data_IF_924290659728
#
_entry.id   IF_924290659728
#
_cell.length_a   1.000
_cell.length_b   1.000
_cell.length_c   1.000
_cell.angle_alpha   90.00
_cell.angle_beta   90.00
_cell.angle_gamma   90.00
#
_symmetry.space_group_name_H-M   'P 1'
#
loop_
_entity.id
_entity.type
_entity.pdbx_description
1 polymer ?
#
# COMPACT_ATOMS: atom_id res chain seq x y z
N UNK A 1 11.39 -26.62 71.75
CA UNK A 1 10.38 -26.13 71.25
C UNK A 1 11.42 -24.76 70.02
N UNK A 2 11.35 -25.46 68.81
CA UNK A 2 11.45 -25.23 67.53
C UNK A 2 10.45 -25.00 66.85
N UNK A 3 10.35 -23.58 65.99
CA UNK A 3 9.06 -23.14 64.99
C UNK A 3 9.94 -23.47 63.90
N UNK A 4 9.33 -23.82 62.93
CA UNK A 4 9.99 -24.02 61.59
C UNK A 4 8.55 -23.78 60.79
N UNK A 5 9.75 -22.42 60.00
CA UNK A 5 8.86 -21.02 59.32
C UNK A 5 8.90 -22.02 58.02
N UNK A 6 7.74 -22.09 57.07
CA UNK A 6 7.49 -22.19 55.84
C UNK A 6 7.45 -21.11 55.28
N UNK A 7 8.56 -20.81 54.43
CA UNK A 7 8.37 -19.31 53.22
C UNK A 7 7.55 -19.64 52.19
N UNK A 8 6.75 -19.95 51.72
CA UNK A 8 5.77 -20.23 50.22
C UNK A 8 6.47 -18.81 49.19
N UNK A 9 7.35 -19.02 48.73
CA UNK A 9 7.58 -18.41 47.74
C UNK A 9 6.33 -17.89 46.07
N UNK A 10 5.32 -17.18 46.52
CA UNK A 10 4.56 -16.74 45.19
C UNK A 10 5.72 -16.57 43.96
N UNK A 11 6.31 -17.41 42.74
CA UNK A 11 6.58 -17.31 41.59
C UNK A 11 5.29 -16.22 40.89
N UNK A 12 5.29 -15.27 40.62
CA UNK A 12 4.55 -14.47 38.96
C UNK A 12 5.25 -14.88 38.10
N UNK A 13 4.46 -15.86 37.25
CA UNK A 13 4.84 -15.97 36.05
C UNK A 13 4.61 -14.90 34.73
N UNK A 14 5.53 -14.13 34.80
CA UNK A 14 5.28 -13.08 33.30
C UNK A 14 5.03 -13.40 32.53
N UNK A 15 3.60 -13.27 31.81
CA UNK A 15 3.36 -13.68 30.66
C UNK A 15 4.18 -12.43 29.58
N UNK A 16 5.50 -12.94 29.20
CA UNK A 16 6.00 -12.17 27.80
C UNK A 16 5.44 -11.77 26.38
N UNK A 17 4.74 -10.93 26.39
CA UNK A 17 3.62 -10.29 25.14
C UNK A 17 5.17 -10.34 24.43
N UNK A 18 5.17 -11.39 22.94
CA UNK A 18 5.99 -11.49 22.31
C UNK A 18 5.32 -9.93 21.46
N UNK A 19 5.84 -8.65 21.19
CA UNK A 19 5.70 -8.14 20.54
C UNK A 19 6.30 -8.42 19.11
N UNK A 20 5.38 -8.75 17.92
CA UNK A 20 5.80 -9.22 16.68
C UNK A 20 7.18 -8.10 16.03
N UNK A 21 8.19 -8.26 16.65
CA UNK A 21 8.93 -6.63 15.85
C UNK A 21 8.87 -7.23 14.12
N UNK A 22 8.13 -6.16 13.33
CA UNK A 22 7.80 -6.31 12.04
C UNK A 22 9.70 -5.84 11.49
N UNK A 23 9.97 -6.91 11.23
CA UNK A 23 11.68 -7.19 10.62
C UNK A 23 11.26 -5.96 9.39
N UNK A 24 12.40 -5.09 9.65
CA UNK A 24 12.83 -3.61 8.72
C UNK A 24 12.86 -5.09 7.45
N UNK A 25 12.52 -4.85 5.98
CA UNK A 25 12.77 -5.99 5.25
C UNK A 25 14.31 -5.24 4.44
N UNK A 26 14.97 -6.21 3.53
CA UNK A 26 15.91 -6.20 3.26
C UNK A 26 16.14 -4.77 2.43
N UNK A 27 15.00 -3.76 1.98
CA UNK A 27 14.84 -2.84 1.27
C UNK A 27 14.36 -3.34 -0.10
N UNK A 28 14.75 -2.16 -1.22
CA UNK A 28 14.55 -2.18 -2.13
C UNK A 28 15.31 -2.43 -3.45
N UNK A 29 17.40 -3.07 -2.73
CA UNK A 29 17.73 -3.77 -3.19
C UNK A 29 17.80 -5.18 -3.73
N UNK A 30 17.79 -5.77 -5.33
CA UNK A 30 17.51 -6.48 -5.79
C UNK A 30 16.16 -7.35 -6.14
N UNK A 31 15.28 -5.72 -6.14
CA UNK A 31 13.60 -5.98 -5.90
C UNK A 31 13.19 -5.69 -7.17
N UNK A 32 11.62 -5.82 -7.44
CA UNK A 32 11.39 -5.42 -9.20
C UNK A 32 11.36 -3.55 -8.75
N UNK A 33 11.24 -2.99 -7.69
CA UNK A 33 11.62 -1.75 -7.70
C UNK A 33 13.43 -1.09 -7.31
N UNK A 34 14.26 -2.12 -7.50
CA UNK A 34 15.75 -1.75 -7.91
C UNK A 34 15.59 -1.27 -8.91
N UNK A 35 15.41 -0.20 -9.58
CA UNK A 35 15.10 0.39 -10.87
C UNK A 35 16.59 1.00 -11.44
N UNK A 36 17.93 0.39 -10.61
CA UNK A 36 19.14 0.41 -11.08
C UNK A 36 19.42 0.37 -12.19
N UNK A 37 19.10 -0.95 -12.90
CA UNK A 37 18.40 -1.10 -14.41
C UNK A 37 18.19 -0.80 -15.42
N UNK A 38 17.04 0.02 -15.18
CA UNK A 38 16.70 0.30 -15.65
C UNK A 38 16.89 1.82 -17.04
N UNK A 39 18.44 1.89 -16.83
CA UNK A 39 18.74 2.64 -18.23
C UNK A 39 19.53 2.31 -19.51
N UNK A 40 19.16 2.70 -20.37
CA UNK A 40 19.70 2.48 -21.86
C UNK A 40 21.00 2.28 -21.58
N UNK A 41 21.70 1.09 -22.20
CA UNK A 41 22.69 0.36 -22.01
C UNK A 41 23.75 1.39 -22.06
N UNK A 42 24.85 2.02 -21.52
CA UNK A 42 25.78 2.77 -20.88
C UNK A 42 25.98 3.55 -19.90
N UNK A 43 25.25 3.91 -18.55
CA UNK A 43 25.19 4.53 -17.86
C UNK A 43 24.61 4.10 -16.28
N UNK A 44 25.24 4.40 -15.19
CA UNK A 44 24.94 3.54 -13.86
C UNK A 44 24.61 4.62 -13.15
N UNK A 45 23.27 5.34 -12.94
CA UNK A 45 22.97 5.65 -11.33
C UNK A 45 22.85 4.64 -10.69
N UNK A 46 23.97 4.60 -9.61
CA UNK A 46 23.68 3.64 -8.51
C UNK A 46 23.16 3.97 -7.57
N UNK A 47 22.61 5.16 -6.87
CA UNK A 47 21.43 5.50 -6.37
C UNK A 47 19.89 4.90 -5.86
N UNK A 48 19.92 3.52 -5.18
CA UNK A 48 18.51 2.87 -5.38
C UNK A 48 17.69 4.04 -4.87
N UNK A 49 17.44 4.69 -4.32
CA UNK A 49 16.57 5.36 -3.58
C UNK A 49 16.01 6.57 -4.83
N UNK A 50 17.24 7.27 -5.49
CA UNK A 50 16.25 8.28 -6.49
C UNK A 50 15.45 8.35 -7.42
N UNK A 51 15.01 7.20 -7.70
CA UNK A 51 13.68 6.92 -8.16
C UNK A 51 12.38 7.37 -7.76
N UNK A 52 12.72 7.68 -6.08
CA UNK A 52 11.42 7.62 -5.25
C UNK A 52 11.71 8.80 -4.31
N UNK A 53 12.86 9.09 -3.93
CA UNK A 53 13.69 9.93 -3.12
C UNK A 53 13.94 11.15 -3.19
N UNK A 54 13.99 12.39 -3.11
CA UNK A 54 15.17 13.70 -3.35
C UNK A 54 15.23 14.54 -2.26
N UNK A 55 16.50 14.68 -1.78
CA UNK A 55 16.90 15.98 -0.68
C UNK A 55 15.83 17.04 -1.00
N UNK A 56 16.09 17.34 -2.47
CA UNK A 56 15.86 18.69 -3.22
C UNK A 56 15.03 18.61 -4.24
N UNK A 57 14.33 19.58 -4.83
CA UNK A 57 13.40 19.57 -6.11
C UNK A 57 12.44 18.48 -5.95
N UNK A 58 11.94 17.88 -4.81
CA UNK A 58 11.15 17.35 -4.65
C UNK A 58 9.46 17.70 -5.16
N UNK A 59 8.32 16.45 -5.52
CA UNK A 59 6.85 17.52 -5.99
C UNK A 59 6.82 18.21 -4.50
N UNK A 60 5.87 19.18 -4.78
CA UNK A 60 5.85 19.75 -3.40
C UNK A 60 3.98 19.00 -2.93
N UNK A 61 4.55 17.80 -2.02
CA UNK A 61 3.92 17.11 -1.03
C UNK A 61 4.44 16.78 -0.08
N UNK A 62 4.17 16.06 0.84
CA UNK A 62 4.27 16.17 2.15
C UNK A 62 5.61 14.99 2.18
N UNK A 63 5.85 14.69 1.63
CA UNK A 63 7.37 13.51 0.90
C UNK A 63 8.57 13.77 0.16
N UNK A 64 9.76 13.63 0.10
CA UNK A 64 10.27 13.97 -0.56
C UNK A 64 10.51 13.22 -2.08
N UNK A 65 8.88 13.14 -2.12
CA UNK A 65 8.85 12.56 -3.65
C UNK A 65 9.98 12.92 -5.08
N UNK A 66 10.50 11.84 -5.76
CA UNK A 66 11.34 12.55 -7.17
C UNK A 66 11.08 11.67 -8.06
N UNK A 67 9.47 11.79 -8.53
CA UNK A 67 9.25 11.68 -9.73
C UNK A 67 7.72 12.30 -10.21
N UNK A 68 7.95 12.62 -11.10
CA UNK A 68 6.69 13.29 -11.97
C UNK A 68 5.65 12.73 -11.70
N UNK A 69 4.22 13.28 -11.36
CA UNK A 69 3.24 13.02 -11.05
C UNK A 69 2.86 12.60 -12.62
N UNK A 70 2.02 11.68 -12.90
CA UNK A 70 1.12 11.92 -14.36
C UNK A 70 -0.33 12.69 -13.65
N UNK A 71 -0.75 12.92 -15.11
CA UNK A 71 -2.09 13.55 -15.02
C UNK A 71 -3.26 12.93 -15.10
N UNK A 72 -3.17 10.95 -15.27
CA UNK A 72 -4.48 10.50 -15.14
C UNK A 72 -5.04 11.22 -14.15
N UNK A 73 -6.65 10.88 -14.60
CA UNK A 73 -7.79 11.02 -13.52
C UNK A 73 -8.11 9.29 -13.32
N UNK A 74 -8.16 8.98 -12.03
CA UNK A 74 -8.21 7.56 -11.44
C UNK A 74 -9.52 7.53 -11.11
N UNK A 75 -10.10 6.48 -11.86
CA UNK A 75 -11.71 5.96 -11.62
C UNK A 75 -11.91 4.47 -11.05
N UNK A 76 -12.50 3.83 -10.65
CA UNK A 76 -13.11 2.53 -10.18
C UNK A 76 -14.26 1.85 -11.21
N UNK A 77 -15.19 2.96 -11.31
CA UNK A 77 -16.15 2.85 -12.34
C UNK A 77 -15.72 2.76 -13.99
N UNK A 78 -14.94 3.21 -14.38
CA UNK A 78 -13.74 3.18 -15.45
C UNK A 78 -12.90 1.67 -15.56
N UNK A 79 -13.18 0.87 -17.03
CA UNK A 79 -12.44 0.05 -16.83
C UNK A 79 -10.61 -0.08 -16.98
N UNK A 80 -10.07 -1.51 -15.79
CA UNK A 80 -9.28 -0.88 -15.83
C UNK A 80 -8.33 -2.23 -16.57
N UNK A 81 -6.70 -2.15 -16.69
CA UNK A 81 -5.99 -2.82 -17.82
C UNK A 81 -6.68 -4.20 -17.76
N UNK A 82 -6.09 -4.41 -19.65
CA UNK A 82 -7.09 -5.63 -20.54
C UNK A 82 -8.59 -5.73 -20.22
N UNK A 83 -9.04 -4.34 -19.72
CA UNK A 83 -10.86 -4.59 -19.93
C UNK A 83 -11.43 -4.70 -18.44
N UNK A 84 -10.76 -5.60 -17.23
CA UNK A 84 -10.81 -5.12 -16.14
C UNK A 84 -12.35 -4.18 -15.43
N UNK A 85 -13.90 -5.25 -15.58
CA UNK A 85 -14.53 -4.48 -15.24
C UNK A 85 -14.80 -3.13 -14.10
N UNK A 86 -15.44 -2.10 -14.38
CA UNK A 86 -15.13 -0.92 -13.37
C UNK A 86 -16.75 -0.95 -12.36
N UNK A 87 -16.51 -0.42 -11.44
CA UNK A 87 -17.22 -0.54 -10.72
C UNK A 87 -17.88 0.61 -9.50
N UNK A 88 -19.04 1.36 -10.15
CA UNK A 88 -19.29 2.96 -8.91
C UNK A 88 -19.59 2.79 -7.49
N UNK A 89 -20.12 1.19 -6.97
CA UNK A 89 -19.96 1.33 -5.39
C UNK A 89 -19.69 -0.16 -4.89
N UNK A 90 -19.36 -0.70 -4.04
CA UNK A 90 -19.17 -1.85 -2.69
C UNK A 90 -20.66 -2.52 -2.81
N UNK A 91 -20.90 -3.66 -2.73
CA UNK A 91 -22.11 -4.68 -2.51
C UNK A 91 -22.90 -3.80 -0.63
N UNK A 92 -22.08 -3.59 -0.05
CA UNK A 92 -22.56 -2.80 1.11
C UNK A 92 -22.89 -1.33 0.58
N UNK A 93 -22.79 -0.60 -0.42
CA UNK A 93 -23.33 0.88 -0.73
C UNK A 93 -22.16 1.77 -0.45
N UNK A 94 -20.99 1.34 -0.11
CA UNK A 94 -20.12 2.59 -0.29
C UNK A 94 -20.06 2.85 -1.41
N UNK A 95 -19.52 4.52 -2.40
CA UNK A 95 -19.39 5.00 -3.33
C UNK A 95 -17.82 4.78 -3.43
N UNK A 96 -17.38 4.55 -4.67
CA UNK A 96 -15.86 4.05 -4.70
C UNK A 96 -15.35 5.35 -5.59
N UNK A 97 -13.84 5.61 -5.51
CA UNK A 97 -13.19 7.18 -6.06
C UNK A 97 -13.52 6.99 -8.06
N UNK A 98 -14.22 8.21 -8.26
CA UNK A 98 -14.40 8.10 -9.76
C UNK A 98 -13.27 9.21 -10.40
N UNK A 99 -12.67 10.11 -9.47
CA UNK A 99 -11.79 11.17 -10.33
C UNK A 99 -10.50 10.96 -8.83
N UNK A 100 -9.20 11.34 -9.65
CA UNK A 100 -7.97 11.84 -8.90
C UNK A 100 -8.05 12.54 -7.70
N UNK A 101 -9.01 13.30 -7.76
CA UNK A 101 -9.32 14.56 -6.83
C UNK A 101 -9.95 13.79 -5.19
N UNK A 102 -10.95 12.56 -6.03
CA UNK A 102 -11.08 11.82 -4.74
C UNK A 102 -9.93 10.81 -3.79
N UNK A 103 -8.71 10.40 -4.45
CA UNK A 103 -7.92 9.86 -3.54
C UNK A 103 -7.23 10.49 -3.17
N UNK A 104 -7.01 12.28 -2.72
CA UNK A 104 -6.90 12.90 -2.06
C UNK A 104 -5.10 12.73 -2.23
N UNK A 105 -4.38 13.50 -1.12
CA UNK A 105 -2.84 13.49 -1.03
C UNK A 105 -2.30 11.88 -0.70
N UNK A 106 -2.77 11.18 -0.29
CA UNK A 106 -2.89 9.40 -0.03
C UNK A 106 -1.60 9.03 -1.02
N UNK A 107 -0.80 8.09 -0.14
CA UNK A 107 0.43 7.32 -1.06
C UNK A 107 0.23 6.80 -2.25
N UNK A 108 -1.07 6.23 -2.29
CA UNK A 108 -1.46 5.73 -3.74
C UNK A 108 -1.56 6.64 -5.03
N UNK A 109 -1.16 8.13 -5.02
CA UNK A 109 -0.75 8.75 -6.61
C UNK A 109 0.88 8.64 -6.36
N UNK A 110 1.27 8.35 -5.39
CA UNK A 110 2.98 8.46 -5.83
C UNK A 110 3.19 6.71 -6.59
N UNK A 111 2.47 5.75 -6.00
CA UNK A 111 2.47 4.48 -6.35
C UNK A 111 1.91 4.89 -8.23
N UNK A 112 0.99 5.57 -8.04
CA UNK A 112 0.23 5.72 -9.88
C UNK A 112 1.20 6.04 -10.45
N UNK A 113 2.17 7.74 -9.81
CA UNK A 113 3.17 8.08 -10.98
C UNK A 113 3.83 7.48 -11.68
N UNK A 114 4.10 5.65 -11.44
CA UNK A 114 4.60 4.91 -12.27
C UNK A 114 3.74 4.15 -13.10
N UNK A 115 3.24 3.52 -12.68
CA UNK A 115 2.09 2.35 -12.48
C UNK A 115 0.52 2.66 -13.13
N UNK A 116 0.65 4.07 -13.71
CA UNK A 116 -0.28 4.66 -14.69
C UNK A 116 -0.28 4.51 -15.59
N UNK A 117 1.16 4.24 -16.53
CA UNK A 117 1.54 4.65 -17.63
C UNK A 117 1.62 5.65 -18.54
N UNK A 118 0.91 6.80 -17.45
CA UNK A 118 1.04 8.11 -18.01
C UNK A 118 2.37 8.82 -18.28
N UNK A 119 3.46 8.41 -17.17
CA UNK A 119 4.79 8.79 -17.64
C UNK A 119 5.70 7.70 -17.56
N UNK A 120 6.85 8.42 -18.03
CA UNK A 120 7.94 7.07 -18.09
C UNK A 120 8.59 6.81 -17.04
N UNK A 121 8.53 6.09 -16.74
CA UNK A 121 9.22 5.77 -14.91
C UNK A 121 10.51 6.45 -14.53
N UNK A 122 11.42 6.81 -15.88
CA UNK A 122 12.74 7.64 -15.44
C UNK A 122 12.48 9.28 -15.52
N UNK A 123 11.42 9.55 -15.31
CA UNK A 123 10.79 10.93 -15.06
C UNK A 123 10.76 12.05 -13.89
N UNK A 124 11.78 11.83 -13.79
CA UNK A 124 12.58 12.24 -11.87
C UNK A 124 12.55 13.89 -12.19
N UNK A 125 12.24 14.18 -10.79
CA UNK A 125 11.91 15.89 -10.54
C UNK A 125 13.60 16.70 -10.62
N UNK A 126 14.58 15.80 -9.81
CA UNK A 126 15.78 16.36 -9.82
C UNK A 126 17.00 16.43 -10.85
N UNK A 127 16.22 15.73 -11.89
CA UNK A 127 17.16 15.73 -13.49
C UNK A 127 18.52 16.71 -13.39
N UNK A 128 19.43 16.47 -13.25
CA UNK A 128 20.83 17.22 -13.67
C UNK A 128 21.69 17.68 -12.51
N UNK A 129 20.68 17.43 -10.66
CA UNK A 129 22.15 17.69 -9.71
C UNK A 129 22.75 15.81 -9.97
N UNK A 130 23.24 15.70 -10.68
CA UNK A 130 24.34 14.82 -11.16
C UNK A 130 24.10 13.36 -11.87
N UNK A 131 23.27 13.91 -12.64
CA UNK A 131 22.96 12.81 -13.47
C UNK A 131 23.75 12.48 -14.97
N UNK A 132 25.00 11.75 -14.80
CA UNK A 132 25.22 11.05 -16.32
C UNK A 132 24.36 10.44 -16.76
N UNK A 133 23.23 10.74 -17.93
CA UNK A 133 22.88 9.85 -18.50
C UNK A 133 21.37 10.14 -19.15
N UNK A 134 20.81 9.44 -20.32
CA UNK A 134 19.54 9.82 -20.98
C UNK A 134 18.92 8.44 -20.44
N UNK A 135 17.52 8.98 -18.99
CA UNK A 135 17.16 8.57 -18.14
C UNK A 135 16.27 8.03 -19.26
N UNK A 136 15.74 7.10 -19.82
CA UNK A 136 14.23 6.09 -20.15
C UNK A 136 13.04 7.19 -20.03
N UNK A 137 13.10 7.87 -21.11
CA UNK A 137 12.03 9.23 -20.84
C UNK A 137 11.18 8.93 -22.16
N UNK A 138 10.87 7.58 -22.75
CA UNK A 138 9.78 7.03 -23.14
C UNK A 138 8.95 6.55 -22.32
N UNK A 139 7.09 6.78 -22.87
CA UNK A 139 6.60 5.75 -21.76
C UNK A 139 7.33 4.29 -22.15
N UNK A 140 8.38 3.45 -21.52
CA UNK A 140 8.41 2.27 -21.65
C UNK A 140 6.86 1.65 -21.21
N UNK A 141 6.33 1.02 -21.41
CA UNK A 141 5.37 0.11 -21.40
C UNK A 141 6.47 -0.66 -21.32
N UNK A 142 6.86 -1.39 -19.64
CA UNK A 142 8.17 -2.58 -19.33
C UNK A 142 7.38 -3.51 -20.19
N UNK A 143 8.12 -4.01 -21.24
CA UNK A 143 7.84 -4.54 -22.37
C UNK A 143 6.41 -5.00 -22.25
N UNK A 144 5.52 -4.53 -22.73
CA UNK A 144 4.74 -5.46 -22.90
C UNK A 144 3.70 -6.47 -21.27
N UNK A 145 4.28 -6.39 -20.47
CA UNK A 145 3.69 -6.84 -19.10
C UNK A 145 3.61 -6.09 -17.72
N UNK A 146 2.88 -6.70 -17.03
CA UNK A 146 1.82 -6.54 -15.92
C UNK A 146 2.03 -5.83 -15.05
N UNK A 147 3.08 -4.66 -14.58
CA UNK A 147 3.09 -3.59 -14.21
C UNK A 147 1.87 -2.35 -14.33
N UNK A 148 1.34 -2.12 -14.96
CA UNK A 148 0.69 -1.30 -15.31
C UNK A 148 -0.64 -1.87 -14.29
N UNK A 149 -1.37 -0.94 -13.13
CA UNK A 149 -2.07 -0.97 -12.32
C UNK A 149 -3.69 -0.35 -12.91
N UNK A 150 -3.77 0.99 -13.50
CA UNK A 150 -4.29 1.81 -14.04
C UNK A 150 -4.40 1.98 -15.80
N UNK A 151 -5.49 1.24 -16.23
CA UNK A 151 -5.40 1.61 -17.64
C UNK A 151 -4.93 2.86 -18.37
N UNK A 152 -4.86 3.20 -19.89
CA UNK A 152 -4.06 4.41 -19.72
C UNK A 152 -4.64 6.03 -19.91
N UNK A 153 -6.18 5.45 -19.40
CA UNK A 153 -6.96 6.35 -19.12
C UNK A 153 -7.46 6.17 -18.13
N UNK A 154 -6.91 5.93 -17.41
CA UNK A 154 -7.22 5.99 -15.70
C UNK A 154 -7.85 4.96 -15.02
N UNK A 155 -8.83 4.16 -15.74
CA UNK A 155 -9.46 3.54 -15.49
C UNK A 155 -8.74 2.28 -14.27
N UNK A 156 -9.76 2.42 -12.52
CA UNK A 156 -8.96 1.06 -11.95
C UNK A 156 -9.91 -0.02 -11.69
N UNK A 157 -10.93 -0.23 -12.73
CA UNK A 157 -11.16 -1.67 -12.87
C UNK A 157 -10.42 -2.63 -12.04
N UNK A 158 -11.10 -4.03 -11.66
CA UNK A 158 -10.94 -4.90 -11.53
C UNK A 158 -9.39 -5.34 -10.37
N UNK A 159 -9.11 -4.08 -9.57
CA UNK A 159 -8.10 -3.61 -8.68
C UNK A 159 -9.08 -3.62 -7.48
N UNK A 160 -8.50 -4.17 -6.28
CA UNK A 160 -8.90 -3.59 -5.09
C UNK A 160 -9.14 -2.53 -4.27
N UNK A 161 -10.28 -1.77 -4.03
CA UNK A 161 -10.61 -0.08 -4.11
C UNK A 161 -9.55 0.18 -3.11
N UNK A 162 -9.04 1.28 -2.98
CA UNK A 162 -8.15 1.87 -2.33
C UNK A 162 -8.35 3.56 -2.54
N UNK A 163 -8.25 4.59 -1.46
CA UNK A 163 -8.14 5.55 -1.31
C UNK A 163 -10.46 5.84 -0.82
N UNK A 164 -10.37 4.47 0.11
CA UNK A 164 -11.86 4.57 0.27
C UNK A 164 -11.37 4.31 1.85
N UNK A 165 -12.46 4.22 2.74
CA UNK A 165 -12.34 4.44 4.22
C UNK A 165 -12.18 2.90 4.28
N UNK A 166 -11.50 2.57 5.80
CA UNK A 166 -11.77 1.33 6.12
C UNK A 166 -12.77 1.07 7.05
N UNK A 167 -13.82 0.37 7.04
CA UNK A 167 -14.68 -0.10 7.82
C UNK A 167 -14.78 -0.27 9.31
N UNK A 168 -14.37 0.24 9.89
CA UNK A 168 -14.30 0.29 11.45
C UNK A 168 -15.67 0.75 12.08
N UNK A 169 -15.96 1.22 11.72
CA UNK A 169 -17.70 1.90 12.18
C UNK A 169 -18.68 2.62 11.10
N UNK A 170 -19.97 2.06 11.33
CA UNK A 170 -20.85 2.87 10.40
C UNK A 170 -20.27 4.43 10.24
N UNK A 171 -20.67 4.71 9.05
CA UNK A 171 -20.33 6.18 9.09
C UNK A 171 -18.98 6.39 9.01
N UNK A 172 -17.87 5.29 8.57
CA UNK A 172 -16.37 5.95 8.39
C UNK A 172 -16.18 6.90 7.45
N UNK A 173 -15.45 7.75 7.27
CA UNK A 173 -14.96 8.61 6.44
C UNK A 173 -13.57 8.90 5.85
N UNK A 174 -12.92 8.76 4.79
CA UNK A 174 -11.96 8.91 4.04
C UNK A 174 -12.08 9.89 2.69
N UNK A 175 -11.11 10.45 2.82
CA UNK A 175 -11.11 11.40 1.16
C UNK A 175 -12.03 11.63 0.61
N UNK A 176 -13.57 11.91 1.44
CA UNK A 176 -14.70 12.38 1.31
C UNK A 176 -15.35 10.97 1.29
N UNK A 177 -14.95 10.12 1.04
CA UNK A 177 -16.50 9.12 0.85
C UNK A 177 -16.43 8.45 2.78
N UNK A 178 -18.10 8.11 2.49
CA UNK A 178 -18.03 7.54 3.81
C UNK A 178 -18.67 5.97 3.35
N UNK A 179 -17.97 5.13 4.46
CA UNK A 179 -18.57 3.80 4.15
C UNK A 179 -20.24 3.57 3.99
N UNK A 180 -20.88 2.99 2.66
CA UNK A 180 -22.55 2.49 3.16
C UNK A 180 -22.61 1.84 4.81
N UNK A 181 -23.18 0.74 4.47
CA UNK A 181 -24.11 0.04 5.76
C UNK A 181 -22.96 -1.06 5.91
N UNK A 182 -22.22 -0.97 7.35
CA UNK A 182 -21.17 -1.93 7.77
C UNK A 182 -21.51 -3.09 7.60
N UNK A 183 -23.05 -3.60 7.17
CA UNK A 183 -23.25 -5.34 7.18
C UNK A 183 -23.11 -5.92 6.03
N UNK A 184 -22.57 -6.13 5.26
CA UNK A 184 -22.13 -7.00 3.69
C UNK A 184 -21.38 -8.07 4.00
N UNK A 185 -20.72 -8.03 5.01
CA UNK A 185 -20.76 -9.25 5.35
C UNK A 185 -21.46 -9.91 7.60
N UNK A 186 -22.66 -8.93 7.42
CA UNK A 186 -23.19 -9.66 8.67
C UNK A 186 -22.36 -9.36 10.14
N UNK A 187 -22.03 -7.92 10.46
CA UNK A 187 -22.13 -7.74 11.67
C UNK A 187 -21.83 -5.94 12.25
N UNK A 188 -22.37 -5.90 12.79
CA UNK A 188 -21.79 -4.09 13.75
C UNK A 188 -20.60 -4.28 13.69
N UNK A 189 -19.70 -2.95 13.96
CA UNK A 189 -18.69 -2.37 13.94
C UNK A 189 -18.37 -3.42 15.39
N UNK A 190 -16.89 -4.49 15.61
CA UNK A 190 -16.43 -5.50 16.46
C UNK A 190 -17.88 -6.59 16.82
N UNK A 191 -18.50 -6.80 15.37
CA UNK A 191 -19.53 -7.77 15.99
C UNK A 191 -19.71 -8.54 14.61
N UNK A 192 -19.12 -8.78 13.01
CA UNK A 192 -18.91 -9.68 12.22
C UNK A 192 -18.80 -9.25 11.10
N UNK A 193 -18.01 -9.70 10.43
CA UNK A 193 -16.78 -9.60 8.91
C UNK A 193 -15.70 -8.83 9.36
N UNK A 194 -15.57 -8.34 9.82
CA UNK A 194 -14.25 -7.39 10.00
C UNK A 194 -13.49 -7.59 11.53
N UNK A 195 -12.21 -7.63 11.02
CA UNK A 195 -11.13 -7.06 12.32
C UNK A 195 -11.13 -5.49 13.03
N UNK A 196 -11.00 -5.59 14.07
CA UNK A 196 -10.72 -4.36 14.56
C UNK A 196 -8.95 -3.57 13.97
N UNK A 197 -9.38 -2.67 14.10
CA UNK A 197 -8.27 -1.22 13.66
C UNK A 197 -6.62 -2.24 14.52
N UNK A 198 -7.18 -2.39 15.79
CA UNK A 198 -5.46 -2.56 16.20
C UNK A 198 -5.17 -4.27 16.00
N UNK A 199 -6.11 -5.22 15.76
CA UNK A 199 -5.47 -6.22 15.38
C UNK A 199 -4.92 -6.86 13.67
N UNK A 200 -5.60 -5.34 13.32
CA UNK A 200 -5.40 -5.14 11.62
C UNK A 200 -3.69 -4.65 11.78
N UNK A 201 -3.89 -3.50 12.22
CA UNK A 201 -2.10 -2.83 12.67
C UNK A 201 -1.23 -4.02 12.87
N UNK A 202 -1.32 -4.95 14.22
CA UNK A 202 -0.35 -5.81 14.76
C UNK A 202 -0.65 -7.18 13.62
N UNK A 203 -0.85 -6.79 12.53
CA UNK A 203 -1.21 -8.15 11.56
C UNK A 203 0.40 -7.78 10.86
N UNK A 204 0.47 -6.21 10.55
CA UNK A 204 1.31 -5.71 9.88
C UNK A 204 0.49 -4.73 8.29
N UNK A 205 -1.02 -4.57 8.56
CA UNK A 205 -1.30 -3.70 7.46
C UNK A 205 -1.79 -2.15 8.24
N UNK A 206 -1.00 -1.08 7.31
CA UNK A 206 -1.17 0.38 7.72
C UNK A 206 -2.64 0.99 6.87
N UNK A 207 -3.02 1.39 7.59
CA UNK A 207 -4.17 2.18 8.12
C UNK A 207 -4.01 3.29 7.72
N UNK A 208 -3.96 4.27 6.76
CA UNK A 208 -3.90 5.99 6.39
C UNK A 208 -5.12 7.00 6.98
N UNK A 209 -4.63 8.46 7.66
CA UNK A 209 -5.88 9.55 7.70
C UNK A 209 -5.51 9.45 9.50
N UNK A 210 -6.56 10.15 10.69
CA UNK A 210 -6.10 10.49 11.45
C UNK A 210 -6.20 9.20 12.67
N UNK A 211 -5.67 9.15 14.19
CA UNK A 211 -5.91 8.50 14.94
C UNK A 211 -7.01 8.12 15.36
N UNK A 212 -8.36 9.38 15.10
CA UNK A 212 -9.61 8.84 15.59
C UNK A 212 -10.20 7.83 14.72
N UNK A 213 -11.13 6.75 15.26
CA UNK A 213 -11.94 5.76 14.54
C UNK A 213 -12.66 6.42 14.07
N UNK A 214 -13.35 5.14 13.07
CA UNK A 214 -13.77 6.20 11.57
C UNK A 214 -13.36 7.33 10.62
N UNK A 215 -11.56 7.61 11.06
CA UNK A 215 -11.19 8.21 9.71
C UNK A 215 -10.15 7.31 9.38
N UNK A 216 -9.99 5.96 9.36
CA UNK A 216 -8.94 5.36 8.71
C UNK A 216 -9.42 5.21 7.23
N UNK A 217 -8.46 5.07 6.51
CA UNK A 217 -8.26 5.02 5.13
C UNK A 217 -7.55 3.72 4.74
N UNK A 218 -8.01 2.77 3.96
CA UNK A 218 -7.36 2.29 2.61
C UNK A 218 -6.33 2.64 1.73
N UNK A 219 -4.90 2.30 1.61
CA UNK A 219 -4.77 2.98 0.05
C UNK A 219 -3.89 1.46 -0.46
N UNK A 220 -3.07 1.91 -1.43
CA UNK A 220 -2.04 1.00 -2.18
C UNK A 220 -1.18 0.43 -0.74
N UNK A 221 -0.40 1.32 0.07
CA UNK A 221 0.61 1.38 0.97
C UNK A 221 -0.18 0.28 2.18
N UNK A 222 -1.45 0.04 2.21
CA UNK A 222 -2.07 -0.42 3.52
C UNK A 222 -1.87 -2.25 3.14
N UNK A 223 -1.49 -2.82 1.95
CA UNK A 223 -1.26 -4.08 1.89
C UNK A 223 0.07 -4.11 0.88
N UNK A 224 0.73 -3.04 0.46
CA UNK A 224 1.95 -3.12 0.06
C UNK A 224 3.07 -2.23 0.82
N UNK A 225 4.30 -2.49 0.51
CA UNK A 225 5.58 -2.30 1.25
C UNK A 225 7.04 -1.70 0.43
N UNK A 226 6.89 -0.67 -0.58
CA UNK A 226 8.11 -0.33 -1.52
C UNK A 226 9.43 -0.63 -0.85
N UNK A 227 9.40 -0.79 0.20
CA UNK A 227 10.73 -1.00 1.22
C UNK A 227 10.82 -2.52 1.84
N UNK A 228 9.81 -2.98 1.66
CA UNK A 228 10.02 -4.26 1.97
C UNK A 228 9.60 -5.67 0.79
N UNK A 229 10.82 -6.49 0.48
CA UNK A 229 10.51 -7.32 -0.36
C UNK A 229 10.97 -8.83 0.26
N UNK A 230 10.69 -9.13 2.12
CA UNK A 230 11.23 -10.10 2.67
C UNK A 230 9.79 -11.00 2.41
N UNK A 231 8.71 -10.56 2.23
CA UNK A 231 7.45 -11.33 2.29
C UNK A 231 7.24 -12.05 0.82
N UNK A 232 7.23 -13.71 1.06
CA UNK A 232 7.27 -14.13 0.39
C UNK A 232 6.07 -14.78 0.49
N UNK A 233 5.48 -15.53 -1.11
CA UNK A 233 3.91 -15.71 -1.31
C UNK A 233 4.44 -17.22 -1.89
N UNK A 234 3.64 -18.33 -1.89
CA UNK A 234 3.45 -19.49 -2.75
C UNK A 234 3.49 -18.93 -4.24
N UNK A 235 2.77 -18.01 -4.88
CA UNK A 235 2.68 -17.24 -5.74
C UNK A 235 4.02 -16.76 -6.38
N UNK A 236 4.67 -17.05 -5.75
CA UNK A 236 6.56 -16.14 -6.33
C UNK A 236 7.46 -15.79 -5.55
N UNK A 237 8.05 -15.66 -6.19
CA UNK A 237 9.75 -14.88 -5.46
C UNK A 237 9.76 -13.83 -4.34
N UNK A 238 9.86 -13.96 -2.86
CA UNK A 238 10.06 -12.92 -2.42
C UNK A 238 10.50 -11.40 -2.65
N UNK A 239 9.83 -10.62 -3.00
CA UNK A 239 9.98 -9.14 -3.29
C UNK A 239 9.41 -8.64 -4.83
N UNK A 240 8.11 -9.38 -5.32
CA UNK A 240 8.02 -9.24 -6.56
C UNK A 240 6.23 -8.94 -5.94
N UNK A 241 6.08 -8.92 -5.07
CA UNK A 241 4.18 -8.61 -4.83
C UNK A 241 4.61 -7.10 -3.45
N UNK A 242 5.60 -6.86 -2.88
CA UNK A 242 5.73 -6.44 -1.72
C UNK A 242 4.66 -5.85 -1.35
N UNK A 243 4.17 -7.43 -0.47
CA UNK A 243 2.85 -7.44 0.26
C UNK A 243 3.73 -7.26 2.28
N UNK A 244 3.28 -6.66 2.33
CA UNK A 244 3.05 -6.64 3.98
C UNK A 244 3.08 -7.65 4.83
N UNK A 245 1.69 -8.57 4.76
CA UNK A 245 1.20 -9.64 5.43
C UNK A 245 1.43 -10.53 3.51
N UNK A 246 1.60 -12.20 4.28
CA UNK A 246 1.31 -13.05 3.25
C UNK A 246 0.41 -13.51 2.61
N UNK A 247 0.27 -13.51 1.45
CA UNK A 247 -0.78 -13.72 0.70
C UNK A 247 -1.07 -15.74 0.92
N UNK A 248 -0.46 -16.38 1.36
CA UNK A 248 -0.24 -17.74 1.32
C UNK A 248 -1.45 -18.17 2.45
N UNK A 249 -2.72 -19.14 2.14
CA UNK A 249 -3.28 -18.95 3.09
C UNK A 249 -4.44 -18.49 3.20
N UNK A 250 -4.99 -17.00 1.83
CA UNK A 250 -5.51 -15.97 2.20
C UNK A 250 -4.99 -15.21 3.56
N UNK A 251 -3.70 -15.28 4.11
CA UNK A 251 -3.60 -14.30 5.38
C UNK A 251 -3.37 -12.75 5.30
N UNK A 252 -3.06 -12.18 4.06
CA UNK A 252 -3.40 -10.87 3.99
C UNK A 252 -5.16 -10.47 3.88
N UNK A 253 -5.81 -11.14 3.46
CA UNK A 253 -7.62 -11.22 3.27
C UNK A 253 -8.05 -10.90 4.56
N UNK A 254 -7.40 -12.47 5.30
CA UNK A 254 -7.93 -12.68 6.80
C UNK A 254 -7.37 -11.72 8.04
N UNK A 255 -6.48 -10.79 7.49
CA UNK A 255 -6.00 -9.45 8.35
C UNK A 255 -7.03 -8.65 8.55
N UNK A 256 -7.99 -8.56 7.36
CA UNK A 256 -9.18 -7.28 7.27
C UNK A 256 -10.44 -8.46 7.58
N UNK A 257 -11.06 -9.34 6.65
CA UNK A 257 -12.22 -10.10 6.83
C UNK A 257 -12.03 -11.32 7.86
N UNK A 258 -13.29 -11.36 8.76
CA UNK A 258 -13.73 -12.35 9.61
C UNK A 258 -14.63 -13.08 9.14
N UNK A 259 -14.18 -14.28 8.97
CA UNK A 259 -15.43 -15.30 8.69
C UNK A 259 -16.77 -15.35 9.67
#
# INVERSE_FOLDING_TARGET
>A
MKRHLVSTALGSLGLAVLAGLALAGPGVVNSSHDLRSLQSAGQTNNQVCIYCHTPHRAADQNLIWNHSLGTGNYSFNAAGPAGSPGMSRTSTGTTLPTTTTAFGTGPTKMCMSCHDGSVAVGALNNIGDGATGTIVTSPSRLNGQPAQIASATGGMGGNHPVAIPFPDRAGATYNGITTGVTSGFGGVAGGGGWSDVTTIQAAGIKLHGGPAAGTFGMECTSCHDAHNNSVATTEGVAGKYFLRVSGDNSALCLSCHRK
#
